data_IF_325290358619
#
_entry.id   IF_325290358619
#
_cell.length_a   1.000
_cell.length_b   1.000
_cell.length_c   1.000
_cell.angle_alpha   90.00
_cell.angle_beta   90.00
_cell.angle_gamma   90.00
#
_symmetry.space_group_name_H-M   'P 1'
#
loop_
_entity.id
_entity.type
_entity.pdbx_description
1 polymer ?
#
# COMPACT_ATOMS: atom_id res chain seq x y z
N UNK A 1 18.02 26.21 3.52
CA UNK A 1 16.06 25.70 3.40
C UNK A 1 16.35 24.36 3.14
N UNK A 2 16.76 23.30 4.05
CA UNK A 2 16.45 21.92 3.66
C UNK A 2 16.29 20.97 4.96
N UNK A 3 15.22 21.59 5.37
CA UNK A 3 15.10 21.19 6.56
C UNK A 3 13.55 20.15 6.59
N UNK A 4 12.20 20.72 5.96
CA UNK A 4 11.15 20.12 6.51
C UNK A 4 10.93 18.26 5.24
N UNK A 5 11.75 18.66 4.44
CA UNK A 5 11.37 16.92 3.66
C UNK A 5 12.61 15.80 4.22
N UNK A 6 14.02 16.41 5.04
CA UNK A 6 15.07 15.47 5.76
C UNK A 6 14.23 14.97 6.56
N UNK A 7 13.48 16.37 7.28
CA UNK A 7 13.17 15.52 9.05
C UNK A 7 11.45 14.69 9.03
N UNK A 8 10.78 14.89 7.83
CA UNK A 8 9.75 13.95 7.62
C UNK A 8 10.12 12.14 7.10
N UNK A 9 11.44 12.67 6.14
CA UNK A 9 12.17 11.11 5.80
C UNK A 9 12.84 10.46 6.95
N UNK A 10 13.51 11.27 7.47
CA UNK A 10 14.63 10.55 8.66
C UNK A 10 13.51 10.00 10.13
N UNK A 11 12.53 10.73 10.71
CA UNK A 11 10.98 10.39 11.72
C UNK A 11 10.29 9.56 10.88
N UNK A 12 9.78 9.00 9.30
CA UNK A 12 9.59 7.87 8.91
C UNK A 12 10.21 6.79 8.80
N UNK A 13 12.06 7.29 8.37
CA UNK A 13 12.48 5.59 8.10
C UNK A 13 12.44 5.05 9.77
N UNK A 14 12.83 6.11 10.56
CA UNK A 14 13.34 5.67 11.85
C UNK A 14 11.70 4.76 12.85
N UNK A 15 10.70 5.16 12.35
CA UNK A 15 9.30 4.54 13.10
C UNK A 15 9.50 3.10 11.91
N UNK A 16 9.83 3.11 10.65
CA UNK A 16 9.86 2.11 9.69
C UNK A 16 10.57 1.03 10.72
N UNK A 17 11.74 0.91 10.69
CA UNK A 17 12.81 0.40 11.40
C UNK A 17 11.97 -0.02 12.76
N UNK A 18 11.38 0.45 13.46
CA UNK A 18 10.92 0.37 14.79
C UNK A 18 10.14 -0.99 14.95
N UNK A 19 9.44 -0.47 13.57
CA UNK A 19 7.81 -1.83 13.56
C UNK A 19 9.12 -2.88 12.85
N UNK A 20 9.55 -2.60 11.78
CA UNK A 20 10.06 -3.73 10.98
C UNK A 20 11.24 -4.53 11.81
N UNK A 21 12.64 -4.33 12.61
CA UNK A 21 13.23 -5.02 13.28
C UNK A 21 12.80 -5.84 14.02
N UNK A 22 11.60 -5.79 15.15
CA UNK A 22 11.76 -6.47 15.82
C UNK A 22 11.19 -7.76 14.88
N UNK A 23 10.03 -7.46 14.54
CA UNK A 23 9.31 -8.03 13.38
C UNK A 23 9.90 -9.42 13.10
N UNK A 24 10.85 -9.31 11.64
CA UNK A 24 11.52 -9.60 11.33
C UNK A 24 12.58 -10.96 12.06
N UNK A 25 12.86 -10.17 13.37
CA UNK A 25 13.77 -10.60 14.22
C UNK A 25 13.07 -12.16 14.96
N UNK A 26 11.47 -12.00 15.31
CA UNK A 26 10.49 -13.02 15.96
C UNK A 26 10.40 -13.86 14.82
N UNK A 27 10.42 -13.30 13.76
CA UNK A 27 10.07 -14.42 12.55
C UNK A 27 11.08 -15.37 12.90
N UNK A 28 12.15 -14.49 12.70
CA UNK A 28 13.63 -15.58 12.21
C UNK A 28 13.93 -16.43 13.91
N UNK A 29 13.44 -15.92 14.74
CA UNK A 29 13.75 -17.02 15.80
C UNK A 29 12.39 -17.99 15.55
N UNK A 30 11.47 -18.09 15.47
CA UNK A 30 10.68 -18.96 14.79
C UNK A 30 10.58 -19.80 13.77
N UNK A 31 11.47 -19.38 12.44
CA UNK A 31 11.80 -20.78 11.69
C UNK A 31 13.71 -21.11 11.88
N UNK A 32 14.33 -21.64 12.60
CA UNK A 32 15.52 -22.34 12.57
C UNK A 32 15.52 -23.06 11.32
N UNK A 33 14.73 -23.72 10.67
CA UNK A 33 14.98 -24.33 9.86
C UNK A 33 14.89 -23.69 8.09
N UNK A 34 16.26 -24.58 7.39
CA UNK A 34 16.43 -24.03 6.49
C UNK A 34 14.85 -23.14 5.00
N UNK A 35 14.68 -24.03 5.08
CA UNK A 35 13.37 -23.57 4.10
C UNK A 35 12.51 -22.59 4.34
N UNK A 36 12.78 -21.64 3.61
CA UNK A 36 11.75 -20.02 3.33
C UNK A 36 10.43 -20.44 2.66
N UNK A 37 9.66 -21.22 3.71
CA UNK A 37 8.19 -22.10 3.02
C UNK A 37 7.16 -20.12 2.93
N UNK A 38 6.57 -20.48 2.11
CA UNK A 38 5.47 -19.60 1.24
C UNK A 38 5.37 -18.94 2.39
N UNK A 39 4.53 -19.92 3.54
CA UNK A 39 4.08 -18.79 4.77
C UNK A 39 4.92 -17.98 5.22
N UNK A 40 6.08 -17.97 5.16
CA UNK A 40 7.49 -16.93 5.94
C UNK A 40 7.48 -16.23 4.74
N UNK A 41 7.19 -15.88 3.48
CA UNK A 41 7.41 -14.77 2.58
C UNK A 41 6.22 -13.98 2.97
N UNK A 42 4.83 -15.12 2.91
CA UNK A 42 3.33 -14.23 3.36
C UNK A 42 3.62 -13.43 4.77
N UNK A 43 4.18 -13.95 5.68
CA UNK A 43 4.35 -13.15 6.99
C UNK A 43 5.26 -11.95 6.84
N UNK A 44 6.59 -12.37 6.30
CA UNK A 44 7.48 -10.69 6.15
C UNK A 44 6.54 -10.01 5.55
N UNK A 45 6.19 -9.93 4.41
CA UNK A 45 5.13 -9.17 3.90
C UNK A 45 3.92 -8.63 4.63
N UNK A 46 3.88 -9.28 5.06
CA UNK A 46 2.27 -8.63 6.10
C UNK A 46 3.04 -7.78 7.37
N UNK A 47 4.39 -8.31 7.89
CA UNK A 47 4.84 -7.32 8.79
C UNK A 47 5.65 -6.14 8.21
N UNK A 48 6.14 -6.07 7.00
CA UNK A 48 6.54 -4.86 6.14
C UNK A 48 5.46 -4.26 5.59
N UNK A 49 4.20 -4.70 4.98
CA UNK A 49 3.07 -3.28 4.82
C UNK A 49 2.98 -3.38 6.26
N UNK A 50 1.93 -3.85 6.96
CA UNK A 50 1.97 -3.23 8.16
C UNK A 50 2.78 -2.13 8.93
N UNK A 51 4.43 -2.36 8.94
CA UNK A 51 5.23 -1.34 9.83
C UNK A 51 5.03 -0.24 8.53
N UNK A 52 5.38 -0.61 7.42
CA UNK A 52 5.03 0.82 6.33
C UNK A 52 3.78 1.58 6.52
N UNK A 53 2.01 1.01 6.72
CA UNK A 53 1.40 1.44 7.12
C UNK A 53 1.06 2.44 8.62
N UNK A 54 1.73 1.40 9.45
CA UNK A 54 2.40 1.91 10.99
C UNK A 54 2.65 3.48 10.51
N UNK A 55 4.07 3.75 9.58
CA UNK A 55 5.13 4.65 9.59
C UNK A 55 4.19 5.49 8.82
N UNK A 56 3.19 5.41 7.88
CA UNK A 56 2.42 6.86 7.55
C UNK A 56 0.99 6.94 7.82
N UNK A 57 0.80 7.25 9.08
CA UNK A 57 -0.30 7.43 10.47
C UNK A 57 -1.47 8.56 10.06
N UNK A 58 -0.69 9.46 9.19
CA UNK A 58 -0.88 10.51 8.81
C UNK A 58 -1.76 10.51 6.84
N UNK A 59 -1.91 9.38 6.70
CA UNK A 59 -2.05 9.15 5.16
C UNK A 59 -3.66 8.27 5.05
N UNK A 60 -4.62 8.79 4.08
CA UNK A 60 -5.77 8.11 4.09
C UNK A 60 -4.81 6.72 3.54
N UNK A 61 -4.36 7.06 2.88
CA UNK A 61 -4.01 5.21 2.08
C UNK A 61 -3.09 4.19 3.26
N UNK A 62 -2.42 5.16 3.95
CA UNK A 62 -2.19 3.87 5.25
C UNK A 62 -2.71 3.42 6.32
N UNK A 63 -3.76 3.94 6.65
CA UNK A 63 -5.28 3.84 7.38
C UNK A 63 -6.06 2.54 6.60
N UNK A 64 -6.38 2.53 5.12
CA UNK A 64 -6.44 1.40 4.48
C UNK A 64 -5.46 0.12 4.25
N UNK A 65 -4.48 0.94 4.02
CA UNK A 65 -3.52 -0.76 3.93
C UNK A 65 -3.71 -1.28 5.34
N UNK A 66 -3.64 -0.63 6.24
CA UNK A 66 -3.76 -1.43 7.99
C UNK A 66 -4.89 -2.04 7.34
N UNK A 67 -6.04 -1.34 7.42
CA UNK A 67 -7.26 -2.18 7.17
C UNK A 67 -7.72 -3.60 6.46
N UNK A 68 -7.29 -3.32 5.13
CA UNK A 68 -6.71 -4.45 4.67
C UNK A 68 -6.08 -5.56 4.77
N UNK A 69 -4.72 -5.25 5.85
CA UNK A 69 -3.91 -6.43 5.96
C UNK A 69 -4.95 -7.09 7.10
N UNK A 70 -5.50 -6.39 7.81
CA UNK A 70 -6.28 -6.88 9.12
C UNK A 70 -7.29 -8.13 8.54
N UNK A 71 -7.92 -7.45 7.40
CA UNK A 71 -8.65 -8.16 7.04
C UNK A 71 -8.85 -9.56 5.81
N UNK A 72 -7.34 -9.39 5.30
CA UNK A 72 -6.56 -10.88 4.69
C UNK A 72 -6.07 -11.69 5.50
N UNK A 73 -6.41 -11.80 6.93
CA UNK A 73 -6.01 -13.03 7.56
C UNK A 73 -7.10 -14.02 7.72
N UNK A 74 -8.20 -13.78 6.74
CA UNK A 74 -9.66 -14.94 6.63
C UNK A 74 -9.88 -14.80 5.26
N UNK A 75 -9.47 -14.49 4.16
CA UNK A 75 -10.01 -15.04 2.70
C UNK A 75 -9.17 -15.11 1.88
N UNK A 76 -8.70 -16.65 1.68
CA UNK A 76 -8.13 -16.76 0.69
C UNK A 76 -9.60 -16.84 -0.92
N UNK A 77 -9.05 -16.63 -1.46
CA UNK A 77 -10.03 -16.08 -3.11
C UNK A 77 -11.12 -15.41 -3.20
N UNK A 78 -10.89 -14.75 -3.94
CA UNK A 78 -11.83 -14.24 -5.09
C UNK A 78 -11.25 -13.02 -6.05
N UNK A 79 -10.69 -13.99 -6.96
CA UNK A 79 -10.50 -13.77 -8.68
C UNK A 79 -12.09 -13.35 -9.01
N UNK A 80 -12.02 -12.41 -9.69
CA UNK A 80 -12.77 -11.97 -10.94
C UNK A 80 -14.91 -12.13 -10.30
N UNK A 81 -15.26 -10.89 -11.32
CA UNK A 81 -15.79 -11.03 -12.38
C UNK A 81 -16.22 -9.45 -12.68
N UNK A 82 -16.74 -9.96 -14.21
CA UNK A 82 -16.97 -8.70 -15.07
C UNK A 82 -18.13 -8.29 -14.84
N UNK A 83 -18.28 -6.82 -15.13
CA UNK A 83 -19.46 -6.53 -15.61
C UNK A 83 -19.23 -5.55 -16.61
N UNK A 84 -19.89 -5.62 -18.14
CA UNK A 84 -20.07 -4.48 -19.07
C UNK A 84 -21.36 -4.39 -19.08
N UNK A 85 -21.44 -2.88 -19.34
CA UNK A 85 -22.41 -2.11 -19.93
C UNK A 85 -21.76 -0.87 -19.79
N UNK A 86 -22.81 0.16 -20.94
CA UNK A 86 -23.01 0.30 -22.45
C UNK A 86 -21.72 1.38 -22.45
N UNK A 87 -20.88 1.72 -23.71
CA UNK A 87 -20.09 2.58 -24.29
C UNK A 87 -21.00 3.64 -25.29
N UNK A 88 -21.02 4.28 -24.93
CA UNK A 88 -21.56 5.59 -24.90
C UNK A 88 -20.22 6.44 -25.76
N UNK A 89 -20.07 6.19 -26.87
CA UNK A 89 -18.71 6.98 -27.60
C UNK A 89 -18.07 8.27 -26.84
N UNK A 90 -17.31 8.58 -25.79
CA UNK A 90 -16.78 9.44 -25.95
C UNK A 90 -15.61 10.22 -26.73
N UNK A 91 -15.29 11.15 -26.86
CA UNK A 91 -13.53 11.55 -27.36
C UNK A 91 -12.58 10.49 -26.91
N UNK A 92 -11.83 10.04 -27.67
CA UNK A 92 -10.64 9.07 -27.63
C UNK A 92 -9.22 10.01 -26.25
N UNK A 93 -9.62 10.85 -26.05
CA UNK A 93 -8.20 11.33 -25.17
C UNK A 93 -9.39 11.53 -23.29
N UNK A 94 -10.13 11.32 -23.52
CA UNK A 94 -10.81 11.25 -22.09
C UNK A 94 -10.98 9.84 -21.58
N UNK A 95 -11.12 8.61 -22.36
CA UNK A 95 -11.57 7.79 -22.40
C UNK A 95 -10.34 7.06 -21.30
N UNK A 96 -9.14 7.58 -21.96
CA UNK A 96 -7.97 6.80 -21.60
C UNK A 96 -7.19 7.54 -20.00
N UNK A 97 -7.54 8.66 -20.00
CA UNK A 97 -7.28 9.55 -18.54
C UNK A 97 -8.19 9.03 -17.68
N UNK A 98 -9.26 8.67 -17.96
CA UNK A 98 -10.63 7.93 -16.95
C UNK A 98 -10.07 6.70 -16.64
N UNK A 99 -9.35 5.95 -17.56
CA UNK A 99 -8.72 4.22 -17.60
C UNK A 99 -7.53 4.48 -16.14
N UNK A 100 -6.46 5.53 -16.50
CA UNK A 100 -5.76 5.74 -15.93
C UNK A 100 -5.97 5.60 -14.57
N UNK A 101 -6.57 6.37 -14.64
CA UNK A 101 -7.35 6.76 -12.80
C UNK A 101 -7.90 5.48 -12.33
N UNK A 102 -8.47 4.89 -12.83
CA UNK A 102 -8.57 3.30 -12.82
C UNK A 102 -7.84 2.51 -11.71
N UNK A 103 -6.93 2.59 -12.96
CA UNK A 103 -5.76 1.89 -12.40
C UNK A 103 -5.18 2.34 -11.85
N UNK A 104 -4.67 3.66 -11.21
CA UNK A 104 -4.27 4.18 -10.20
C UNK A 104 -4.97 3.70 -9.01
N UNK A 105 -6.30 4.06 -9.15
CA UNK A 105 -7.15 3.33 -8.10
C UNK A 105 -7.34 2.04 -6.99
N UNK A 106 -6.65 1.19 -8.43
CA UNK A 106 -6.02 -0.34 -7.98
C UNK A 106 -4.85 -0.75 -7.32
N UNK A 107 -3.90 0.09 -8.01
CA UNK A 107 -2.72 -0.07 -7.14
C UNK A 107 -2.29 0.49 -6.56
N UNK A 108 -2.79 1.94 -5.69
CA UNK A 108 -3.07 2.16 -4.28
C UNK A 108 -3.52 1.48 -3.16
N UNK A 109 -2.88 1.12 -2.08
CA UNK A 109 -3.64 0.91 -1.01
C UNK A 109 -5.12 1.12 -0.45
N UNK A 110 -6.25 0.93 -0.95
CA UNK A 110 -7.26 1.35 -0.46
C UNK A 110 -7.77 2.59 -1.22
N UNK A 111 -7.19 2.74 -2.18
CA UNK A 111 -7.68 3.37 -3.82
C UNK A 111 -8.82 3.29 -4.15
N UNK A 112 -9.72 2.50 -4.05
CA UNK A 112 -11.11 2.30 -4.42
C UNK A 112 -12.01 2.41 -3.22
N UNK A 113 -11.96 2.71 -2.25
CA UNK A 113 -12.91 2.91 -1.08
C UNK A 113 -12.25 4.41 -0.72
N UNK A 114 -11.39 5.33 -0.66
CA UNK A 114 -10.68 6.43 -0.55
C UNK A 114 -10.84 7.72 -0.63
N UNK A 115 -11.47 7.29 -1.96
CA UNK A 115 -11.14 8.31 -2.99
C UNK A 115 -12.37 8.72 -3.42
N UNK A 116 -13.09 9.72 -4.04
CA UNK A 116 -13.57 10.06 -4.72
C UNK A 116 -13.45 11.15 -5.69
N UNK A 117 -12.26 12.10 -5.08
CA UNK A 117 -11.92 12.90 -5.91
C UNK A 117 -10.20 13.01 -6.60
N UNK A 118 -10.13 13.33 -7.27
CA UNK A 118 -8.77 12.67 -8.24
C UNK A 118 -7.84 13.85 -7.82
N UNK A 119 -8.06 15.00 -7.25
CA UNK A 119 -6.49 15.61 -6.66
C UNK A 119 -6.04 15.07 -5.16
N UNK A 120 -7.03 14.82 -4.37
CA UNK A 120 -6.68 13.97 -3.14
C UNK A 120 -5.96 13.09 -3.35
N UNK A 121 -6.43 11.89 -4.70
CA UNK A 121 -5.86 10.90 -4.82
C UNK A 121 -4.33 11.27 -5.07
N UNK A 122 -4.14 11.70 -6.24
CA UNK A 122 -2.58 12.68 -6.50
C UNK A 122 -2.21 12.74 -5.61
N UNK A 123 -2.61 13.67 -4.45
CA UNK A 123 -1.70 13.91 -3.60
C UNK A 123 -1.10 12.87 -2.24
N UNK A 124 -1.79 11.71 -2.09
CA UNK A 124 -1.66 11.20 -1.38
C UNK A 124 -0.83 9.61 -2.26
N UNK A 125 -1.40 9.39 -3.78
CA UNK A 125 -0.22 8.95 -4.53
C UNK A 125 1.18 9.52 -3.90
N UNK A 126 1.78 10.68 -4.23
CA UNK A 126 2.87 11.28 -3.93
C UNK A 126 3.64 10.88 -2.53
N UNK A 127 2.81 10.82 -1.77
CA UNK A 127 2.94 10.50 -0.26
C UNK A 127 3.35 8.80 -0.17
N UNK A 128 2.80 7.96 -0.78
CA UNK A 128 3.10 6.44 -1.14
C UNK A 128 3.83 6.21 -1.86
N UNK A 129 4.63 6.81 -3.13
CA UNK A 129 5.37 6.73 -3.77
C UNK A 129 6.78 7.11 -3.06
N UNK A 130 6.82 7.97 -2.26
CA UNK A 130 7.72 9.13 -1.36
C UNK A 130 8.11 7.75 0.01
N UNK A 131 7.07 7.22 0.27
CA UNK A 131 7.17 5.95 1.06
C UNK A 131 8.03 4.82 0.79
N UNK A 132 7.73 4.27 -0.41
CA UNK A 132 8.31 3.25 -1.20
C UNK A 132 9.75 3.51 -1.57
N UNK A 133 10.23 4.62 -2.04
CA UNK A 133 11.52 5.13 -2.24
C UNK A 133 12.40 5.41 -1.15
N UNK A 134 11.45 5.00 0.14
CA UNK A 134 12.45 5.23 1.54
C UNK A 134 12.88 3.67 2.06
N UNK A 135 12.61 2.65 1.45
CA UNK A 135 12.41 1.36 1.68
C UNK A 135 13.86 1.20 1.19
#
# INVERSE_FOLDING_TARGET
MKSSKVIHSTTFTTKYASYLVPALTNIGRLRASCDVDEETKKMVRYEVDMALALSAKGFAWSRALKHKLRLNYKDDDRVGDGHGEPVTKKPKTEHEEEERMMCLRKLIPGGKEMMADDEMLLSELGSYVSCLELQ
#
